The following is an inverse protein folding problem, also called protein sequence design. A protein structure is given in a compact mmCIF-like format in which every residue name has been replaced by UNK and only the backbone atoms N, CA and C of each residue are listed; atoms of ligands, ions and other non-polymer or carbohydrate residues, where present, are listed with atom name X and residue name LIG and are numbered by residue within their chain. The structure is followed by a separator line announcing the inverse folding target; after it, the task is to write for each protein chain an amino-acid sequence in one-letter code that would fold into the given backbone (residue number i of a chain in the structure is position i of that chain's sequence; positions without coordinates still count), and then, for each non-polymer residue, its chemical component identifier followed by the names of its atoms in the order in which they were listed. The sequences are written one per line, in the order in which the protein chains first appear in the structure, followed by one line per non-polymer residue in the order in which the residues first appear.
data_IF_935722579522
#
_entry.id   IF_935722579522
#
_cell.length_a   1.000
_cell.length_b   1.000
_cell.length_c   1.000
_cell.angle_alpha   90.00
_cell.angle_beta   90.00
_cell.angle_gamma   90.00
#
_symmetry.space_group_name_H-M   'P 1'
#
loop_
_entity.id
_entity.type
_entity.pdbx_description
1 polymer ?
#
# COMPACT_ATOMS: atom_id res chain seq x y z
N UNK A 1 -0.72 79.97 -31.86
CA UNK A 1 0.18 79.06 -31.43
C UNK A 1 -0.55 78.17 -30.91
N UNK A 2 -0.92 77.24 -30.68
CA UNK A 2 -1.49 76.50 -29.99
C UNK A 2 -0.39 75.15 -29.87
N UNK A 3 -0.20 74.40 -28.37
CA UNK A 3 0.04 72.82 -28.10
C UNK A 3 0.33 73.10 -26.44
N UNK A 4 -1.06 72.58 -25.84
CA UNK A 4 -1.21 71.64 -25.41
C UNK A 4 -0.47 71.11 -24.36
N UNK A 5 -0.53 71.32 -23.45
CA UNK A 5 -0.04 70.31 -21.94
C UNK A 5 -0.46 68.53 -21.94
N UNK A 6 1.40 68.06 -21.96
CA UNK A 6 1.24 67.08 -21.63
C UNK A 6 1.39 66.15 -19.96
N UNK A 7 0.05 65.46 -19.48
CA UNK A 7 0.12 65.66 -18.51
C UNK A 7 0.48 63.93 -18.77
N UNK A 8 1.62 63.47 -17.49
CA UNK A 8 2.29 62.11 -18.03
C UNK A 8 1.31 62.00 -16.20
N UNK A 9 0.37 61.00 -16.59
CA UNK A 9 0.00 59.72 -15.81
C UNK A 9 1.06 58.69 -15.57
N UNK A 10 1.64 59.17 -14.13
CA UNK A 10 2.38 57.97 -13.54
C UNK A 10 1.65 56.90 -12.75
N UNK A 11 1.08 55.71 -13.39
CA UNK A 11 0.67 54.68 -12.73
C UNK A 11 1.37 53.19 -13.50
N UNK A 12 2.31 52.76 -12.32
CA UNK A 12 3.21 51.67 -11.97
C UNK A 12 3.01 50.97 -11.03
N UNK A 13 1.77 50.15 -11.10
CA UNK A 13 1.16 48.49 -10.85
C UNK A 13 2.60 48.59 -9.61
N UNK A 14 1.24 48.44 -8.61
CA UNK A 14 1.84 48.02 -6.98
C UNK A 14 1.59 46.46 -7.65
N UNK A 15 2.22 45.42 -7.63
CA UNK A 15 2.52 43.77 -8.16
C UNK A 15 1.52 43.20 -7.13
N UNK A 16 0.58 43.25 -7.20
CA UNK A 16 -0.02 42.09 -6.39
C UNK A 16 0.05 40.52 -7.03
N UNK A 17 1.01 39.99 -6.01
CA UNK A 17 0.92 38.78 -5.89
C UNK A 17 -0.40 38.07 -5.88
N UNK A 18 -1.03 37.69 -6.83
CA UNK A 18 -2.10 37.32 -7.40
C UNK A 18 -2.06 35.59 -6.24
N UNK A 19 -2.45 35.45 -5.00
CA UNK A 19 -2.63 34.84 -4.59
C UNK A 19 -3.53 33.68 -5.84
N UNK A 20 -3.28 32.68 -6.44
CA UNK A 20 -4.28 32.11 -7.36
C UNK A 20 -5.20 30.95 -6.17
N UNK A 21 -6.29 31.49 -6.22
CA UNK A 21 -7.39 30.80 -5.45
C UNK A 21 -7.08 29.49 -5.77
N UNK A 22 -6.85 28.78 -5.39
CA UNK A 22 -6.98 27.20 -5.36
C UNK A 22 -7.82 26.58 -6.55
N UNK A 23 -7.00 26.19 -7.45
CA UNK A 23 -7.94 24.70 -8.10
C UNK A 23 -8.89 24.16 -7.18
N UNK A 24 -10.14 24.11 -6.68
CA UNK A 24 -11.15 23.28 -6.20
C UNK A 24 -10.53 22.17 -5.99
N UNK A 25 -9.64 21.70 -5.41
CA UNK A 25 -9.14 20.21 -4.94
C UNK A 25 -10.17 19.23 -5.12
N UNK A 26 -10.74 19.08 -6.52
CA UNK A 26 -11.93 18.17 -6.72
C UNK A 26 -11.30 16.86 -6.62
N UNK A 27 -11.15 16.15 -5.58
CA UNK A 27 -11.38 14.70 -5.38
C UNK A 27 -10.98 14.60 -3.95
N UNK A 28 -9.60 15.17 -3.20
CA UNK A 28 -9.34 15.04 -1.66
C UNK A 28 -10.55 15.21 -0.89
N UNK A 29 -11.31 16.40 -1.14
CA UNK A 29 -12.62 16.72 0.02
C UNK A 29 -13.06 15.27 0.20
N UNK A 30 -13.68 14.68 -0.90
CA UNK A 30 -14.54 13.80 -0.31
C UNK A 30 -13.92 12.74 0.61
N UNK A 31 -12.91 12.33 0.64
CA UNK A 31 -12.79 10.91 1.01
C UNK A 31 -12.69 11.65 2.70
N UNK A 32 -12.02 10.36 3.86
CA UNK A 32 -11.90 10.33 5.10
C UNK A 32 -10.67 11.18 5.39
N UNK A 33 -10.42 11.30 7.07
CA UNK A 33 -8.95 11.52 7.29
C UNK A 33 -7.81 10.78 7.09
N UNK A 34 -7.61 9.74 6.90
CA UNK A 34 -6.52 8.91 6.40
C UNK A 34 -6.37 9.05 4.79
N UNK A 35 -7.53 8.62 4.31
CA UNK A 35 -7.41 8.41 2.23
C UNK A 35 -6.65 10.20 2.42
N UNK A 36 -7.14 10.91 2.94
CA UNK A 36 -6.85 12.26 2.58
C UNK A 36 -5.27 12.56 2.74
N UNK A 37 -5.00 12.06 3.78
CA UNK A 37 -3.47 12.28 4.81
C UNK A 37 -2.75 11.37 3.37
N UNK A 38 -2.75 9.99 3.25
CA UNK A 38 -2.04 9.41 1.94
C UNK A 38 -2.29 10.63 0.58
N UNK A 39 -3.26 10.64 0.26
CA UNK A 39 -3.17 11.78 -0.82
C UNK A 39 -2.32 12.88 -0.73
N UNK A 40 -2.19 13.44 0.22
CA UNK A 40 -1.47 15.01 0.38
C UNK A 40 0.18 14.17 0.56
N UNK A 41 0.66 13.50 1.16
CA UNK A 41 1.49 12.79 1.26
C UNK A 41 2.10 12.42 -0.27
N UNK A 42 1.26 11.51 -1.04
CA UNK A 42 1.46 11.49 -2.68
C UNK A 42 1.88 13.06 -3.63
N UNK A 43 0.89 13.96 -3.20
CA UNK A 43 1.43 15.19 -3.32
C UNK A 43 2.73 15.84 -3.08
N UNK A 44 2.89 15.61 -1.83
CA UNK A 44 4.46 16.24 -1.12
C UNK A 44 5.31 15.12 -1.95
N UNK A 45 5.85 14.32 -1.90
CA UNK A 45 6.11 13.10 -2.91
C UNK A 45 6.13 13.78 -4.45
N UNK A 46 5.30 14.14 -4.93
CA UNK A 46 5.52 14.45 -6.00
C UNK A 46 6.25 15.79 -6.39
N UNK A 47 6.01 16.75 -5.28
CA UNK A 47 6.84 18.35 -5.44
C UNK A 47 8.14 18.01 -5.36
N UNK A 48 8.74 17.39 -4.20
CA UNK A 48 9.85 16.77 -4.15
C UNK A 48 10.68 15.84 -5.41
N UNK A 49 10.16 15.11 -6.14
CA UNK A 49 10.33 14.92 -7.61
C UNK A 49 10.66 15.83 -8.51
N UNK A 50 9.41 16.95 -8.69
CA UNK A 50 9.75 17.88 -9.33
C UNK A 50 10.62 19.34 -9.25
N UNK A 51 10.93 19.47 -7.54
CA UNK A 51 12.25 20.09 -7.40
C UNK A 51 13.29 19.70 -7.54
N UNK A 52 13.72 18.34 -7.38
CA UNK A 52 14.76 17.49 -7.70
C UNK A 52 15.73 17.43 -8.95
N UNK A 53 14.52 17.52 -10.07
CA UNK A 53 14.93 17.41 -11.45
C UNK A 53 14.93 19.33 -11.92
N UNK A 54 14.11 19.97 -11.19
CA UNK A 54 14.41 21.10 -11.48
C UNK A 54 15.93 21.61 -11.38
N UNK A 55 16.62 21.09 -9.69
CA UNK A 55 18.16 20.89 -9.67
C UNK A 55 19.13 20.17 -10.32
N UNK A 56 18.37 19.65 -11.47
CA UNK A 56 19.03 18.65 -11.96
C UNK A 56 19.46 17.60 -10.91
N UNK A 57 19.48 17.31 -10.24
CA UNK A 57 19.84 16.17 -9.42
C UNK A 57 19.39 14.73 -9.64
N UNK A 58 18.49 14.71 -10.43
CA UNK A 58 18.06 13.70 -10.87
C UNK A 58 17.88 13.59 -12.09
N UNK A 59 17.66 12.36 -12.83
CA UNK A 59 17.68 12.13 -14.71
C UNK A 59 16.17 12.26 -14.84
N UNK A 60 16.33 12.36 -15.84
CA UNK A 60 14.74 12.16 -16.92
C UNK A 60 14.12 11.21 -16.61
N UNK A 61 14.72 10.15 -16.64
CA UNK A 61 13.97 8.26 -16.33
C UNK A 61 13.76 8.44 -15.11
N UNK A 62 14.62 8.58 -13.93
CA UNK A 62 14.14 8.87 -12.21
C UNK A 62 13.08 9.39 -12.29
N UNK A 63 12.69 10.89 -12.91
CA UNK A 63 11.83 11.28 -12.72
C UNK A 63 10.60 10.75 -13.16
N UNK A 64 10.50 10.29 -14.50
CA UNK A 64 9.46 9.97 -15.02
C UNK A 64 8.99 8.72 -14.02
N UNK A 65 9.54 7.57 -14.06
CA UNK A 65 9.29 6.43 -13.39
C UNK A 65 8.89 6.91 -12.14
N UNK A 66 9.49 7.69 -11.01
CA UNK A 66 8.99 8.17 -9.83
C UNK A 66 7.13 8.77 -10.09
N UNK A 67 7.41 9.56 -10.88
CA UNK A 67 6.12 10.40 -11.33
C UNK A 67 5.26 9.45 -11.28
N UNK A 68 4.98 8.60 -12.65
CA UNK A 68 4.77 7.28 -12.79
C UNK A 68 3.92 6.84 -11.31
N UNK A 69 4.99 5.98 -11.04
CA UNK A 69 4.58 5.80 -9.84
C UNK A 69 3.71 6.27 -8.74
N UNK A 70 4.14 7.44 -8.60
CA UNK A 70 3.24 8.38 -7.59
C UNK A 70 1.25 8.29 -8.00
N UNK A 71 1.59 8.34 -9.24
CA UNK A 71 0.22 8.42 -10.15
C UNK A 71 -0.69 7.14 -9.79
N UNK A 72 0.78 5.93 -9.84
CA UNK A 72 -0.42 4.78 -9.93
C UNK A 72 -0.65 4.38 -8.43
N UNK A 73 0.14 5.03 -7.20
CA UNK A 73 -0.50 4.56 -6.10
C UNK A 73 -1.67 6.12 -5.61
N UNK A 74 -1.85 6.87 -6.15
CA UNK A 74 -3.22 7.80 -5.65
C UNK A 74 -4.65 7.24 -6.81
N UNK A 75 -4.15 6.58 -8.06
CA UNK A 75 -5.32 6.26 -8.66
C UNK A 75 -6.06 4.68 -7.56
N UNK A 76 -5.13 3.82 -7.23
CA UNK A 76 -5.16 2.72 -6.17
C UNK A 76 -5.84 2.84 -4.91
N UNK A 77 -5.18 4.06 -4.12
CA UNK A 77 -6.11 4.78 -3.14
C UNK A 77 -7.34 5.43 -3.58
N UNK A 78 -7.25 6.19 -4.38
CA UNK A 78 -8.79 6.96 -5.03
C UNK A 78 -9.92 5.48 -5.40
N UNK A 79 -8.92 4.28 -5.94
CA UNK A 79 -10.12 2.89 -6.18
C UNK A 79 -10.65 2.63 -5.02
N UNK A 80 -9.35 1.92 -4.05
CA UNK A 80 -9.50 1.41 -2.46
C UNK A 80 -10.75 2.47 -1.95
N UNK A 81 -10.79 3.45 -1.57
CA UNK A 81 -11.69 4.17 -0.74
C UNK A 81 -12.41 4.40 -1.25
N UNK A 82 -13.24 4.05 -2.89
CA UNK A 82 -14.38 4.41 -3.28
C UNK A 82 -15.36 3.18 -3.33
N UNK A 83 -14.26 1.88 -3.59
CA UNK A 83 -15.16 0.65 -3.28
C UNK A 83 -16.00 -0.09 -2.38
N UNK A 84 -14.53 0.63 -1.27
CA UNK A 84 -15.04 0.00 0.27
C UNK A 84 -15.81 0.95 0.60
N UNK A 85 -15.55 2.14 0.31
CA UNK A 85 -16.62 3.42 1.23
C UNK A 85 -16.43 3.54 3.29
N UNK A 86 -14.68 2.80 2.87
CA UNK A 86 -14.19 2.85 3.82
C UNK A 86 -12.95 3.90 4.09
N UNK A 87 -12.58 5.29 5.24
CA UNK A 87 -11.30 5.68 5.33
C UNK A 87 -10.26 5.07 5.23
N UNK A 88 -10.51 3.25 6.26
CA UNK A 88 -9.16 2.87 5.62
C UNK A 88 -8.58 2.39 4.62
N UNK A 89 -7.04 2.71 4.43
CA UNK A 89 -6.15 2.41 3.63
C UNK A 89 -4.84 1.64 3.67
N UNK A 90 -4.85 0.25 3.07
CA UNK A 90 -3.74 -0.03 3.68
C UNK A 90 -2.16 0.62 3.37
N UNK A 91 -0.89 0.04 3.58
CA UNK A 91 0.17 0.50 3.38
C UNK A 91 0.00 0.57 1.90
N UNK A 92 0.03 1.21 1.10
CA UNK A 92 0.39 0.58 -0.53
C UNK A 92 1.86 0.76 -0.83
N UNK A 93 2.28 -0.09 -2.00
CA UNK A 93 3.26 -0.14 -2.28
C UNK A 93 3.35 -0.59 -3.85
N UNK A 94 4.21 0.14 -4.95
CA UNK A 94 4.18 0.11 -6.43
C UNK A 94 5.49 0.55 -7.22
N UNK A 95 5.78 -1.09 -7.79
CA UNK A 95 7.07 -1.86 -8.43
C UNK A 95 6.37 -1.49 -9.78
N UNK A 96 7.56 -0.75 -10.73
CA UNK A 96 7.38 -1.88 -12.00
C UNK A 96 8.33 -3.08 -12.03
N UNK A 97 8.24 -4.14 -12.99
CA UNK A 97 8.45 -5.40 -12.90
C UNK A 97 10.18 -5.55 -12.69
N UNK A 98 10.89 -5.00 -13.03
CA UNK A 98 12.57 -5.08 -13.10
C UNK A 98 12.66 -4.03 -11.67
N UNK A 99 11.64 -3.82 -10.63
CA UNK A 99 11.97 -3.60 -9.14
C UNK A 99 11.31 -4.65 -8.05
N UNK A 100 11.27 -5.59 -8.66
CA UNK A 100 10.53 -6.68 -8.03
C UNK A 100 11.35 -7.44 -6.63
N UNK A 101 12.43 -7.10 -7.14
CA UNK A 101 13.78 -7.69 -5.94
C UNK A 101 13.77 -7.00 -4.97
N UNK A 102 13.03 -5.26 -5.07
CA UNK A 102 12.78 -4.43 -3.61
C UNK A 102 11.58 -5.08 -2.46
N UNK A 103 10.83 -5.85 -2.96
CA UNK A 103 9.61 -6.14 -2.27
C UNK A 103 10.02 -7.83 -2.42
N UNK A 104 10.66 -8.83 -3.19
CA UNK A 104 10.61 -10.06 -2.77
C UNK A 104 12.22 -10.66 -2.72
N UNK A 105 12.61 -11.25 -2.04
CA UNK A 105 13.41 -11.81 -2.15
C UNK A 105 13.80 -13.02 -3.12
N UNK A 106 14.41 -14.30 -3.59
CA UNK A 106 14.56 -14.77 -4.44
C UNK A 106 13.59 -16.08 -3.95
N UNK A 107 13.06 -16.94 -4.20
CA UNK A 107 12.40 -16.86 -6.09
C UNK A 107 11.54 -15.65 -5.99
N UNK A 108 11.48 -14.80 -6.93
CA UNK A 108 10.61 -13.54 -7.38
C UNK A 108 9.32 -14.20 -7.90
N UNK A 109 8.28 -13.58 -7.97
CA UNK A 109 7.27 -14.35 -8.21
C UNK A 109 7.04 -13.48 -9.49
N UNK A 110 6.08 -14.90 -10.24
CA UNK A 110 5.80 -14.58 -12.06
C UNK A 110 5.28 -13.54 -11.75
N UNK A 111 5.16 -12.34 -12.81
CA UNK A 111 3.75 -11.28 -13.51
C UNK A 111 2.33 -12.20 -13.95
N UNK A 112 2.89 -13.62 -14.27
CA UNK A 112 1.47 -14.16 -14.85
C UNK A 112 0.53 -14.76 -13.99
N UNK A 113 1.59 -14.64 -12.81
CA UNK A 113 0.96 -16.06 -12.14
C UNK A 113 0.19 -14.83 -11.09
N UNK A 114 0.22 -13.72 -10.57
CA UNK A 114 -0.39 -12.97 -9.65
C UNK A 114 -1.76 -12.94 -9.86
N UNK A 115 -2.46 -13.30 -8.82
CA UNK A 115 -3.89 -13.18 -8.99
C UNK A 115 -4.62 -12.18 -7.48
N UNK A 116 -5.24 -10.81 -8.24
CA UNK A 116 -5.81 -9.61 -7.29
C UNK A 116 -5.99 -10.69 -6.23
N UNK A 117 -5.76 -9.95 -4.67
CA UNK A 117 -6.16 -10.80 -3.47
C UNK A 117 -4.90 -11.85 -3.05
N UNK A 118 -4.36 -11.92 -3.82
CA UNK A 118 -3.10 -13.36 -3.00
C UNK A 118 -2.07 -12.28 -2.63
N UNK A 119 -2.43 -13.45 -1.25
CA UNK A 119 -1.22 -13.29 -0.52
C UNK A 119 0.26 -13.58 -0.31
N UNK A 120 1.14 -12.96 -0.89
CA UNK A 120 2.51 -13.36 -1.04
C UNK A 120 3.82 -13.17 0.24
N UNK A 121 4.18 -14.19 0.30
CA UNK A 121 4.83 -14.45 1.75
C UNK A 121 4.43 -13.76 3.32
N UNK A 122 3.08 -14.14 3.33
CA UNK A 122 2.26 -13.22 4.31
C UNK A 122 2.97 -12.02 4.71
N UNK A 123 3.24 -11.17 3.18
CA UNK A 123 3.81 -9.91 3.99
C UNK A 123 2.80 -9.13 2.65
N UNK A 124 2.68 -9.19 1.60
CA UNK A 124 1.89 -8.44 0.76
C UNK A 124 0.78 -9.29 -0.27
N UNK A 125 -0.38 -8.34 -0.14
CA UNK A 125 -1.50 -8.76 -0.75
C UNK A 125 -1.60 -7.87 -2.30
N UNK A 126 -1.29 -9.14 -3.33
CA UNK A 126 -1.50 -8.15 -4.48
C UNK A 126 -2.50 -7.46 -5.43
N UNK A 127 -2.64 -5.90 -5.45
CA UNK A 127 -3.77 -5.27 -5.86
C UNK A 127 -4.24 -5.03 -7.04
N UNK A 128 -3.70 -5.51 -8.05
CA UNK A 128 -3.64 -5.65 -9.55
C UNK A 128 -2.48 -4.43 -10.10
N UNK A 129 -2.54 -4.28 -11.41
CA UNK A 129 -1.84 -3.61 -12.89
C UNK A 129 -2.24 -2.11 -12.50
N UNK A 130 -1.69 -1.23 -12.14
CA UNK A 130 -2.31 -0.10 -13.02
C UNK A 130 -1.35 0.66 -14.09
N UNK A 131 -1.76 0.33 -15.51
CA UNK A 131 -1.00 1.13 -16.29
C UNK A 131 -1.05 2.51 -16.48
N UNK A 132 0.76 3.23 -16.24
CA UNK A 132 0.59 4.51 -16.39
C UNK A 132 1.29 4.87 -17.71
N UNK A 133 0.68 5.39 -18.77
CA UNK A 133 1.72 5.68 -19.85
C UNK A 133 1.92 4.66 -20.68
N UNK A 134 3.63 4.34 -20.57
CA UNK A 134 4.27 3.77 -21.17
C UNK A 134 4.57 2.18 -20.06
N UNK A 135 4.49 2.61 -18.73
CA UNK A 135 5.00 1.43 -17.86
C UNK A 135 3.50 1.25 -16.88
N UNK A 136 4.48 -0.51 -16.89
CA UNK A 136 3.10 -1.08 -15.71
C UNK A 136 3.90 -0.89 -14.84
N UNK A 137 2.53 -0.28 -13.48
CA UNK A 137 3.04 -0.72 -12.06
C UNK A 137 1.99 -1.75 -11.33
N UNK A 138 2.87 -3.06 -10.83
CA UNK A 138 2.25 -3.86 -10.08
C UNK A 138 1.99 -3.03 -8.22
N UNK A 139 0.95 -3.21 -7.63
CA UNK A 139 0.92 -3.04 -6.96
C UNK A 139 0.02 -3.60 -5.34
N UNK A 140 0.90 -3.42 -4.30
CA UNK A 140 0.80 -4.00 -3.53
C UNK A 140 0.52 -3.67 -2.25
N UNK A 141 -0.65 -4.21 -1.47
CA UNK A 141 -0.69 -3.62 0.21
C UNK A 141 0.26 -4.69 1.55
N UNK A 142 1.16 -3.80 1.94
CA UNK A 142 1.35 -4.28 3.40
C UNK A 142 0.54 -5.24 4.21
N UNK A 143 0.81 -5.92 4.57
CA UNK A 143 -0.56 -6.82 5.92
C UNK A 143 0.17 -6.30 6.75
N UNK A 144 -0.96 -5.99 7.66
CA UNK A 144 -0.40 -5.34 9.23
C UNK A 144 -0.07 -6.58 10.14
N UNK A 145 0.28 -6.48 10.87
CA UNK A 145 0.61 -7.43 11.78
C UNK A 145 -0.39 -8.33 12.32
N UNK A 146 -1.33 -8.00 12.94
CA UNK A 146 -2.68 -8.96 12.56
C UNK A 146 -3.16 -9.57 12.18
N UNK A 147 -3.15 -9.12 10.41
CA UNK A 147 -3.14 -9.88 9.53
C UNK A 147 -2.49 -10.86 9.12
N UNK A 148 -1.08 -11.15 9.40
CA UNK A 148 -0.10 -11.92 9.28
C UNK A 148 -0.25 -13.08 9.95
N UNK A 149 -0.47 -12.89 11.50
CA UNK A 149 -0.49 -13.29 12.51
C UNK A 149 -1.70 -14.53 12.32
N UNK A 150 -2.73 -13.94 11.56
CA UNK A 150 -3.79 -14.74 11.48
C UNK A 150 -4.04 -15.77 10.01
N UNK A 151 -2.96 -15.08 9.02
CA UNK A 151 -2.56 -16.46 7.98
C UNK A 151 -2.06 -17.25 8.32
N UNK A 152 -0.76 -16.81 9.46
CA UNK A 152 -0.15 -17.96 10.14
C UNK A 152 -0.52 -19.06 10.55
N UNK A 153 -1.29 -18.65 11.50
CA UNK A 153 -2.63 -19.86 12.22
C UNK A 153 -3.32 -20.39 11.01
N UNK A 154 -3.98 -19.49 10.80
CA UNK A 154 -4.57 -20.15 9.47
C UNK A 154 -4.13 -21.50 8.76
N UNK A 155 -2.85 -21.28 8.30
CA UNK A 155 -1.78 -21.64 7.35
C UNK A 155 -1.33 -23.17 8.18
N UNK A 156 -0.95 -23.25 9.46
CA UNK A 156 -0.81 -24.01 10.51
C UNK A 156 -1.98 -25.11 11.01
N UNK A 157 -3.29 -24.65 11.29
CA UNK A 157 -4.34 -25.07 11.20
C UNK A 157 -4.83 -25.93 10.11
N UNK A 158 -4.46 -25.28 8.99
CA UNK A 158 -5.08 -26.51 7.63
C UNK A 158 -3.66 -27.96 7.34
N UNK A 159 -2.56 -27.66 7.81
CA UNK A 159 -1.56 -28.93 8.10
C UNK A 159 -1.85 -30.06 8.75
N UNK A 160 -2.31 -29.64 10.38
CA UNK A 160 -3.12 -30.68 10.71
C UNK A 160 -3.72 -31.53 10.47
N UNK A 161 -3.63 -32.61 9.33
CA UNK A 161 -4.76 -33.74 9.11
C UNK A 161 -4.95 -34.66 10.43
N UNK A 162 -6.49 -34.49 10.44
CA UNK A 162 -6.56 -35.59 11.55
C UNK A 162 -6.64 -36.54 11.60
N UNK A 163 -5.60 -37.12 12.01
CA UNK A 163 -5.14 -38.75 12.33
C UNK A 163 -6.22 -39.42 12.87
N UNK A 164 -6.87 -40.26 11.67
CA UNK A 164 -8.57 -40.76 12.14
C UNK A 164 -7.75 -42.31 12.68
N UNK A 165 -7.83 -42.02 14.01
CA UNK A 165 -7.60 -43.51 15.26
C UNK A 165 -8.16 -44.20 14.20
N UNK A 166 -7.97 -45.48 13.63
CA UNK A 166 -8.62 -46.69 13.97
C UNK A 166 -8.46 -47.35 14.98
N UNK A 167 -9.66 -47.24 15.81
CA UNK A 167 -10.23 -47.66 17.58
C UNK A 167 -10.66 -49.18 17.10
N UNK A 168 -10.15 -50.03 16.97
CA UNK A 168 -10.60 -51.21 17.57
C UNK A 168 -10.81 -51.81 18.81
N UNK A 169 -11.88 -51.42 19.91
CA UNK A 169 -12.38 -52.10 21.21
C UNK A 169 -12.63 -53.24 21.19
N UNK A 170 -11.76 -54.10 21.67
CA UNK A 170 -12.83 -55.37 22.56
C UNK A 170 -12.33 -55.96 23.73
N UNK A 171 -12.70 -56.24 25.23
CA UNK A 171 -12.77 -56.24 26.31
C UNK A 171 -12.44 -57.50 26.95
N UNK A 172 -11.86 -57.89 27.89
CA UNK A 172 -12.31 -58.59 29.06
C UNK A 172 -11.18 -58.84 30.25
N UNK A 173 -11.70 -58.90 31.66
CA UNK A 173 -11.14 -58.91 32.72
C UNK A 173 -10.10 -59.46 32.69
N UNK A 174 -9.05 -59.50 33.70
CA UNK A 174 -8.93 -60.13 35.14
C UNK A 174 -8.58 -59.39 36.47
N UNK A 175 -8.88 -59.95 37.11
CA UNK A 175 -8.58 -59.42 39.04
C UNK A 175 -7.12 -60.36 39.47
N UNK A 176 -6.51 -59.51 40.15
CA UNK A 176 -5.85 -59.84 41.31
C UNK A 176 -5.17 -58.83 42.30
N UNK A 177 -5.64 -58.61 43.17
CA UNK A 177 -5.03 -58.51 44.68
C UNK A 177 -3.97 -58.36 44.96
N UNK A 178 -3.64 -56.98 45.93
CA UNK A 178 -2.98 -57.09 47.47
C UNK A 178 -1.35 -56.66 47.28
N UNK A 179 -1.26 -55.88 48.11
CA UNK A 179 -1.31 -55.39 49.40
C UNK A 179 -0.62 -54.15 49.19
N UNK A 180 -1.24 -52.98 50.55
CA UNK A 180 -0.63 -51.76 51.37
C UNK A 180 0.55 -52.04 51.85
N UNK A 181 1.83 -51.40 52.16
CA UNK A 181 2.56 -50.88 53.23
C UNK A 181 2.76 -49.69 53.87
N UNK A 182 2.27 -49.38 54.62
CA UNK A 182 2.54 -48.06 55.55
C UNK A 182 4.06 -48.56 56.26
N UNK A 183 4.67 -47.26 56.57
CA UNK A 183 5.43 -47.15 57.75
C UNK A 183 6.27 -46.00 57.29
N UNK A 184 5.87 -44.51 57.68
CA UNK A 184 6.46 -43.46 58.60
C UNK A 184 7.74 -44.49 59.97
N UNK A 185 8.28 -43.86 60.57
CA UNK A 185 8.90 -42.59 61.06
C UNK A 185 9.60 -41.52 60.79
#
# INVERSE_FOLDING_TARGET
MTFVVCLACAASAAGAWAQTPGRKRAGAEEFGPAVRSYLGYLRDQQEVVDDRVSRREIDRGYYLRNSNRIRALREMAVRIARETGNDYLPELEAVALDEFDQLFAEPQPQPTDLRLGETLNYQFRFLGIVPVRRDKFYLFARLDPYEQAELRKKGEASNVQPDTGTATATPAADARSRPRRVNEP
#
